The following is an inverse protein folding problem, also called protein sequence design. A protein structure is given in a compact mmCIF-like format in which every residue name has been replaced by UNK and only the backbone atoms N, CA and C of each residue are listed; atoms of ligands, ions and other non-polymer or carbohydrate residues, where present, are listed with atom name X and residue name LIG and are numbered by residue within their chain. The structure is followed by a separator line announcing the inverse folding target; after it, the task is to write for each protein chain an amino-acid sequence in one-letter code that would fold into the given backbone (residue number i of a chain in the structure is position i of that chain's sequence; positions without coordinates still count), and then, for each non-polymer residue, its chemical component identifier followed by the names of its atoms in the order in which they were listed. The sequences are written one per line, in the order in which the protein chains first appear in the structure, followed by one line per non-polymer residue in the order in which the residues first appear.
data_IF_806035187079
#
_entry.id   IF_806035187079
#
_cell.length_a   1.000
_cell.length_b   1.000
_cell.length_c   1.000
_cell.angle_alpha   90.00
_cell.angle_beta   90.00
_cell.angle_gamma   90.00
#
_symmetry.space_group_name_H-M   'P 1'
#
loop_
_entity.id
_entity.type
_entity.pdbx_description
1 polymer ?
#
# COMPACT_ATOMS: atom_id res chain seq x y z
N UNK A 1 -11.94 8.61 0.86
CA UNK A 1 -10.78 8.68 -0.27
C UNK A 1 -11.04 8.02 -1.71
N UNK A 2 -10.81 8.99 -2.40
CA UNK A 2 -10.91 8.85 -3.76
C UNK A 2 -9.82 8.28 -4.29
N UNK A 3 -9.17 7.56 -5.33
CA UNK A 3 -8.14 6.96 -5.78
C UNK A 3 -7.68 8.01 -6.32
N UNK A 4 -8.27 9.03 -6.93
CA UNK A 4 -7.29 10.24 -7.98
C UNK A 4 -7.14 10.96 -7.15
N UNK A 5 -8.14 11.02 -5.94
CA UNK A 5 -7.01 12.39 -4.84
C UNK A 5 -6.12 12.47 -4.75
N UNK A 6 -5.44 10.61 -4.26
CA UNK A 6 -4.46 10.50 -3.27
C UNK A 6 -3.21 10.40 -4.26
N UNK A 7 -2.48 10.66 -5.70
CA UNK A 7 -2.13 11.10 -6.71
C UNK A 7 -1.98 11.95 -7.00
N UNK A 8 -3.20 13.13 -7.59
CA UNK A 8 -3.08 14.08 -7.70
C UNK A 8 -3.64 15.31 -7.13
N UNK A 9 -3.81 15.28 -5.88
CA UNK A 9 -4.41 16.52 -5.09
C UNK A 9 -6.48 16.47 -5.78
N UNK A 10 -6.23 16.15 -6.82
CA UNK A 10 -7.62 16.63 -7.73
C UNK A 10 -8.78 15.04 -7.69
N UNK A 11 -10.38 15.59 -8.19
CA UNK A 11 -11.40 14.76 -8.29
C UNK A 11 -11.28 14.03 -9.88
N UNK A 12 -10.37 15.24 -10.70
CA UNK A 12 -10.71 14.80 -12.04
C UNK A 12 -10.07 13.76 -12.91
N UNK A 13 -10.81 12.97 -13.58
CA UNK A 13 -10.01 11.89 -14.42
C UNK A 13 -9.41 11.75 -14.76
N UNK A 14 -7.91 11.00 -14.51
CA UNK A 14 -6.67 11.07 -14.44
C UNK A 14 -5.91 9.81 -14.36
N UNK A 15 -4.99 9.42 -15.93
CA UNK A 15 -4.40 7.80 -16.20
C UNK A 15 -3.26 7.90 -14.62
N UNK A 16 -3.26 9.23 -14.25
CA UNK A 16 -1.90 9.30 -13.23
C UNK A 16 -1.53 9.00 -12.09
N UNK A 17 -2.45 7.61 -11.87
CA UNK A 17 -2.49 7.05 -10.60
C UNK A 17 -1.51 5.81 -10.08
N UNK A 18 -0.09 5.91 -9.57
CA UNK A 18 0.97 5.25 -9.46
C UNK A 18 0.78 3.57 -8.87
N UNK A 19 -0.28 3.47 -8.41
CA UNK A 19 -0.39 2.20 -8.10
C UNK A 19 -2.16 2.01 -7.90
N UNK A 20 -2.32 0.46 -8.37
CA UNK A 20 -3.99 -0.21 -8.19
C UNK A 20 -4.61 0.57 -7.30
N UNK A 21 -6.00 0.48 -6.89
CA UNK A 21 -6.85 0.98 -5.91
C UNK A 21 -6.64 -0.58 -5.01
N UNK A 22 -6.90 -1.27 -5.59
CA UNK A 22 -6.98 -3.36 -4.55
C UNK A 22 -5.47 -3.12 -4.23
N UNK A 23 -4.61 -2.85 -4.12
CA UNK A 23 -3.24 -2.75 -4.10
C UNK A 23 -3.05 -1.71 -2.80
N UNK A 24 -3.70 -0.70 -2.69
CA UNK A 24 -3.66 -0.05 -1.70
C UNK A 24 -4.48 0.17 -0.03
N UNK A 25 -5.66 -1.22 -0.62
CA UNK A 25 -6.28 -1.51 0.52
C UNK A 25 -5.51 -3.17 1.13
N UNK A 26 -4.27 -3.43 0.20
CA UNK A 26 -4.14 -4.50 0.86
C UNK A 26 -3.27 -4.34 2.57
N UNK A 27 -3.02 -4.95 3.46
CA UNK A 27 -2.13 -5.01 4.29
C UNK A 27 -0.48 -4.64 4.08
N UNK A 28 -0.39 -3.40 4.69
CA UNK A 28 0.98 -2.85 4.62
C UNK A 28 2.00 -3.88 4.70
N UNK A 29 1.87 -4.72 5.29
CA UNK A 29 2.86 -5.61 5.36
C UNK A 29 2.99 -7.27 3.84
N UNK A 30 1.36 -6.82 3.52
CA UNK A 30 1.25 -7.49 1.63
C UNK A 30 2.09 -6.08 0.87
N UNK A 31 2.41 -5.13 1.09
CA UNK A 31 2.64 -3.93 0.25
C UNK A 31 1.12 -3.04 -0.04
N UNK A 32 0.61 -3.09 0.73
CA UNK A 32 -0.57 -2.15 0.24
C UNK A 32 -0.43 -0.88 1.40
N UNK A 33 -1.34 -0.23 1.72
CA UNK A 33 -1.19 1.25 2.89
C UNK A 33 -2.42 0.94 4.06
N UNK A 34 -2.84 -0.09 4.10
CA UNK A 34 -4.09 -0.91 4.48
C UNK A 34 -5.37 0.14 4.83
N UNK A 35 -5.47 0.64 3.65
CA UNK A 35 -6.90 1.37 3.21
C UNK A 35 -8.13 0.60 3.06
N UNK A 36 -9.08 1.22 3.84
CA UNK A 36 -10.46 0.36 3.76
C UNK A 36 -11.08 0.10 2.42
N UNK A 37 -11.21 -1.27 2.09
CA UNK A 37 -11.65 -1.80 0.88
C UNK A 37 -12.82 -1.43 1.01
N UNK A 38 -13.85 -0.08 0.60
CA UNK A 38 -14.98 -0.25 0.78
C UNK A 38 -16.24 -1.16 0.08
N UNK A 39 -16.03 -1.96 -0.75
CA UNK A 39 -16.81 -2.73 -2.14
C UNK A 39 -16.36 -4.13 -0.82
N UNK A 40 -15.39 -4.26 0.08
CA UNK A 40 -15.36 -5.77 0.98
C UNK A 40 -15.99 -5.35 2.11
N UNK A 41 -15.97 -4.39 2.61
CA UNK A 41 -16.69 -3.35 3.92
C UNK A 41 -18.29 -3.48 3.37
N UNK A 42 -18.50 -2.98 2.50
CA UNK A 42 -20.16 -3.22 2.19
C UNK A 42 -20.83 -4.70 1.81
N UNK A 43 -20.07 -5.75 1.70
CA UNK A 43 -20.35 -6.72 1.88
C UNK A 43 -20.57 -7.47 3.11
N UNK A 44 -19.40 -7.14 3.95
CA UNK A 44 -19.31 -7.53 5.14
C UNK A 44 -20.51 -6.92 6.18
N UNK A 45 -21.17 -5.59 5.53
CA UNK A 45 -21.89 -4.83 6.39
C UNK A 45 -23.32 -4.97 6.09
N UNK A 46 -23.84 -5.75 4.95
CA UNK A 46 -24.87 -6.34 4.21
C UNK A 46 -24.99 -7.76 4.72
N UNK A 47 -23.78 -8.44 5.03
CA UNK A 47 -23.81 -9.68 6.10
C UNK A 47 -24.41 -9.65 7.45
N UNK A 48 -24.06 -8.45 7.91
CA UNK A 48 -24.72 -8.22 9.40
C UNK A 48 -26.21 -7.56 9.54
N UNK A 49 -26.25 -7.05 8.04
CA UNK A 49 -27.96 -6.70 8.32
C UNK A 49 -28.79 -8.28 7.99
N UNK A 50 -28.17 -9.31 7.22
CA UNK A 50 -28.86 -10.66 7.10
C UNK A 50 -28.76 -11.32 8.23
N UNK A 51 -27.24 -11.05 9.31
CA UNK A 51 -27.87 -11.40 10.39
C UNK A 51 -28.55 -10.87 11.46
N UNK A 52 -29.22 -9.69 11.59
CA UNK A 52 -29.56 -9.25 12.29
C UNK A 52 -31.09 -9.62 11.68
N UNK A 53 -31.24 -9.52 10.71
CA UNK A 53 -32.87 -10.22 10.46
C UNK A 53 -33.05 -11.82 10.31
N UNK A 54 -32.14 -12.55 10.59
CA UNK A 54 -31.92 -14.26 10.54
C UNK A 54 -32.46 -14.35 12.17
N UNK A 55 -31.85 -13.00 13.13
CA UNK A 55 -31.90 -13.59 14.63
C UNK A 55 -33.20 -13.25 14.85
N UNK A 56 -34.20 -12.44 14.48
CA UNK A 56 -35.74 -12.08 14.57
C UNK A 56 -36.43 -13.11 13.58
N UNK A 57 -35.92 -14.34 12.57
CA UNK A 57 -36.39 -14.83 11.78
C UNK A 57 -35.55 -16.29 11.62
N UNK A 58 -36.23 -17.18 10.72
CA UNK A 58 -35.58 -18.33 10.96
C UNK A 58 -34.87 -17.80 9.49
N UNK A 59 -33.60 -18.42 9.47
CA UNK A 59 -32.17 -18.10 8.67
C UNK A 59 -32.49 -18.51 7.05
N UNK A 60 -33.99 -19.53 6.73
CA UNK A 60 -33.93 -20.29 5.47
C UNK A 60 -35.40 -19.60 4.58
N UNK A 61 -36.09 -18.86 5.70
CA UNK A 61 -37.79 -17.86 5.25
C UNK A 61 -37.10 -16.88 4.75
N UNK A 62 -36.64 -17.03 3.51
CA UNK A 62 -37.21 -16.00 2.35
C UNK A 62 -38.91 -15.36 2.31
N UNK A 63 -38.43 -14.03 2.49
CA UNK A 63 -39.97 -13.25 2.10
C UNK A 63 -40.54 -13.86 0.68
N UNK A 64 -41.94 -14.30 0.61
CA UNK A 64 -42.60 -13.99 -0.88
C UNK A 64 -42.48 -13.22 -1.70
N UNK A 65 -42.31 -11.75 -1.21
CA UNK A 65 -42.34 -10.77 -2.06
C UNK A 65 -41.60 -9.89 -1.53
N UNK A 66 -39.89 -10.01 -1.38
CA UNK A 66 -39.43 -9.16 -0.88
C UNK A 66 -39.12 -8.07 -2.10
N UNK A 67 -38.91 -6.84 -1.07
CA UNK A 67 -38.37 -5.41 -2.08
C UNK A 67 -36.98 -5.65 -2.29
N UNK A 68 -36.41 -4.78 -3.31
CA UNK A 68 -35.36 -5.12 -4.16
C UNK A 68 -34.31 -5.04 -2.92
N UNK A 69 -34.46 -4.28 -1.90
CA UNK A 69 -33.29 -3.89 -0.87
C UNK A 69 -33.33 -5.75 -0.08
N UNK A 70 -34.24 -5.72 0.32
CA UNK A 70 -34.48 -7.08 0.74
C UNK A 70 -33.91 -8.64 0.36
N UNK A 71 -33.97 -8.42 -1.00
CA UNK A 71 -33.34 -9.57 -2.37
C UNK A 71 -31.70 -9.29 -1.72
N UNK A 72 -31.77 -7.97 -1.86
CA UNK A 72 -30.04 -7.86 -1.85
C UNK A 72 -29.30 -8.49 -0.86
N UNK A 73 -30.13 -7.86 0.15
CA UNK A 73 -29.54 -8.52 1.76
C UNK A 73 -29.59 -10.13 2.00
N UNK A 74 -30.65 -10.69 1.45
CA UNK A 74 -30.59 -12.26 1.30
C UNK A 74 -29.37 -13.06 0.32
N UNK A 75 -29.34 -12.32 -0.77
CA UNK A 75 -28.05 -12.95 -1.88
C UNK A 75 -26.45 -12.56 -1.33
N UNK A 76 -26.89 -11.92 0.26
CA UNK A 76 -25.90 -11.86 0.49
C UNK A 76 -25.30 -13.17 1.51
N UNK A 77 -26.02 -14.01 1.47
CA UNK A 77 -25.25 -15.24 1.86
C UNK A 77 -24.13 -15.83 1.68
N UNK A 78 -23.95 -15.70 0.18
CA UNK A 78 -22.92 -16.37 -0.58
C UNK A 78 -21.71 -16.00 0.30
N UNK A 79 -21.60 -15.00 1.09
CA UNK A 79 -20.41 -13.85 1.28
C UNK A 79 -19.93 -14.97 2.60
N UNK A 80 -20.84 -15.46 3.44
CA UNK A 80 -20.65 -16.14 4.34
C UNK A 80 -19.93 -17.28 4.10
N UNK A 81 -20.24 -17.57 3.10
CA UNK A 81 -19.68 -19.15 2.55
C UNK A 81 -18.45 -18.88 2.06
N UNK A 82 -18.08 -17.29 1.04
CA UNK A 82 -17.01 -16.95 0.74
C UNK A 82 -15.85 -16.71 1.78
N UNK A 83 -16.29 -16.35 2.66
CA UNK A 83 -15.47 -16.02 3.99
C UNK A 83 -15.09 -17.41 4.63
N UNK A 84 -15.74 -18.67 4.53
CA UNK A 84 -15.93 -19.76 5.73
C UNK A 84 -16.31 -19.74 6.30
N UNK A 85 -17.31 -19.32 6.52
CA UNK A 85 -18.70 -19.43 7.45
C UNK A 85 -19.50 -20.45 7.52
N UNK A 86 -20.00 -21.66 8.12
CA UNK A 86 -21.06 -22.45 7.57
C UNK A 86 -22.61 -21.78 8.28
N UNK A 87 -23.54 -22.70 8.18
CA UNK A 87 -24.89 -21.65 8.80
C UNK A 87 -24.96 -21.81 10.34
N UNK A 88 -24.14 -23.11 10.85
CA UNK A 88 -24.51 -23.29 12.13
C UNK A 88 -23.53 -22.47 12.52
N UNK A 89 -22.19 -21.96 12.30
CA UNK A 89 -21.03 -20.97 12.86
C UNK A 89 -21.95 -19.79 13.08
N UNK A 90 -23.01 -19.40 12.34
CA UNK A 90 -23.73 -17.65 11.75
C UNK A 90 -24.55 -17.89 12.90
N UNK A 91 -25.09 -18.65 13.06
CA UNK A 91 -26.29 -18.94 13.75
C UNK A 91 -26.30 -19.06 15.55
N UNK A 92 -25.03 -19.45 15.79
CA UNK A 92 -24.51 -19.59 17.25
C UNK A 92 -23.91 -18.12 17.51
N UNK A 93 -23.37 -17.15 16.64
CA UNK A 93 -22.80 -16.03 16.58
C UNK A 93 -23.72 -15.37 18.06
N UNK A 94 -23.27 -15.37 18.86
CA UNK A 94 -23.79 -14.02 19.76
C UNK A 94 -23.48 -12.18 19.28
N UNK A 95 -22.95 -12.25 18.29
CA UNK A 95 -22.55 -10.43 18.03
C UNK A 95 -21.62 -11.12 16.71
N UNK A 96 -22.18 -9.95 15.46
CA UNK A 96 -21.42 -10.26 14.21
C UNK A 96 -20.25 -9.37 14.40
N UNK A 97 -18.97 -10.41 13.75
CA UNK A 97 -17.85 -9.54 13.71
C UNK A 97 -17.65 -8.91 12.41
N UNK A 98 -17.79 -7.67 12.43
CA UNK A 98 -17.76 -6.94 11.10
C UNK A 98 -16.26 -6.97 10.22
N UNK A 99 -15.48 -6.44 11.63
CA UNK A 99 -14.16 -6.79 10.74
C UNK A 99 -13.71 -7.72 10.70
N UNK A 100 -13.87 -8.84 11.28
CA UNK A 100 -13.46 -10.53 11.01
C UNK A 100 -14.08 -11.10 9.59
N UNK A 101 -15.40 -10.92 9.39
CA UNK A 101 -16.23 -10.74 8.30
C UNK A 101 -15.03 -9.92 6.89
N UNK A 102 -14.94 -8.92 7.19
CA UNK A 102 -14.02 -8.00 6.43
C UNK A 102 -12.77 -8.68 6.10
N UNK A 103 -11.92 -9.31 7.60
CA UNK A 103 -10.62 -9.85 6.87
C UNK A 103 -10.66 -10.66 6.23
N UNK A 104 -11.82 -12.04 6.33
CA UNK A 104 -11.81 -13.06 5.83
C UNK A 104 -12.39 -13.02 3.96
N UNK A 105 -13.12 -12.04 4.06
CA UNK A 105 -13.32 -11.54 2.36
C UNK A 105 -12.52 -10.80 1.74
N UNK A 106 -11.53 -10.39 2.94
CA UNK A 106 -10.14 -9.67 1.80
C UNK A 106 -9.27 -10.89 1.63
N UNK A 107 -9.46 -11.92 1.84
CA UNK A 107 -8.25 -12.91 1.62
C UNK A 107 -7.34 -13.01 2.48
N UNK A 108 -6.10 -14.21 1.93
CA UNK A 108 -4.80 -14.34 2.34
C UNK A 108 -3.52 -13.56 1.25
N UNK A 109 -2.74 -12.60 1.92
CA UNK A 109 -1.69 -11.81 1.34
C UNK A 109 -0.55 -12.54 1.96
N UNK A 110 0.35 -12.74 0.72
CA UNK A 110 2.00 -12.66 0.76
C UNK A 110 2.68 -11.91 1.39
N UNK A 111 3.82 -12.06 2.56
CA UNK A 111 4.46 -10.31 3.04
C UNK A 111 5.56 -10.19 2.06
N UNK A 112 5.49 -8.89 1.52
CA UNK A 112 6.45 -8.62 0.77
C UNK A 112 8.10 -8.78 1.36
N UNK A 113 8.40 -8.65 0.66
CA UNK A 113 10.61 -8.19 1.55
C UNK A 113 10.49 -6.99 2.16
N UNK A 114 10.36 -5.64 1.11
CA UNK A 114 10.56 -4.72 1.81
C UNK A 114 9.65 -4.19 3.22
N UNK A 115 8.47 -4.77 3.44
CA UNK A 115 7.60 -5.04 4.37
C UNK A 115 8.02 -4.40 5.27
N UNK A 116 9.47 -4.67 6.45
CA UNK A 116 9.82 -3.78 7.45
C UNK A 116 10.51 -2.53 6.95
N UNK A 117 10.35 -2.19 5.95
CA UNK A 117 11.07 -0.42 5.43
C UNK A 117 9.61 0.41 6.00
N UNK A 118 8.60 0.12 6.00
CA UNK A 118 7.41 0.75 5.51
C UNK A 118 6.66 0.57 7.27
N UNK A 119 6.35 -0.89 7.65
CA UNK A 119 5.86 -1.30 8.42
C UNK A 119 6.18 -0.88 9.19
N UNK A 120 6.18 -0.03 10.98
CA UNK A 120 7.08 0.32 12.01
C UNK A 120 8.34 1.13 11.94
N UNK A 121 8.36 2.11 10.63
CA UNK A 121 9.02 3.18 10.23
C UNK A 121 8.59 3.99 11.07
N UNK A 122 9.66 4.75 11.85
CA UNK A 122 9.19 5.83 13.09
C UNK A 122 9.52 7.39 11.85
N UNK A 123 9.85 7.33 11.16
CA UNK A 123 10.37 8.42 9.97
C UNK A 123 8.79 9.44 9.87
N UNK A 124 8.80 10.27 9.04
CA UNK A 124 7.35 11.38 8.86
C UNK A 124 6.78 10.65 7.99
N UNK A 125 5.46 10.70 8.30
CA UNK A 125 4.36 10.24 7.53
C UNK A 125 4.72 10.60 6.10
N UNK A 126 5.17 11.39 5.05
CA UNK A 126 5.06 11.86 4.31
C UNK A 126 6.24 10.90 3.33
N UNK A 127 7.40 11.10 4.19
CA UNK A 127 8.61 10.42 3.74
C UNK A 127 8.49 8.88 3.41
N UNK A 128 7.24 8.09 4.34
CA UNK A 128 7.12 6.98 4.50
C UNK A 128 6.04 6.39 3.21
N UNK A 129 5.25 7.55 2.72
CA UNK A 129 4.02 7.95 1.81
C UNK A 129 4.59 7.65 0.89
N UNK A 130 5.68 8.18 0.29
CA UNK A 130 7.17 8.40 -0.65
C UNK A 130 7.95 7.21 -1.04
N UNK A 131 8.37 6.37 -0.29
CA UNK A 131 8.86 5.47 0.03
C UNK A 131 8.18 4.91 -0.53
N UNK A 132 7.01 4.52 -0.36
CA UNK A 132 5.78 3.49 -0.89
C UNK A 132 5.99 2.83 -2.34
N UNK A 133 5.60 4.26 -3.17
CA UNK A 133 5.88 4.02 -4.20
C UNK A 133 6.90 3.86 -5.04
N UNK A 134 8.02 4.32 -4.32
CA UNK A 134 9.42 4.18 -4.56
C UNK A 134 9.86 2.62 -4.56
N UNK A 135 9.30 1.73 -4.30
CA UNK A 135 9.28 0.26 -3.65
C UNK A 135 8.47 -0.32 -4.57
N UNK A 136 7.65 -0.18 -5.78
CA UNK A 136 7.29 -0.60 -6.43
C UNK A 136 7.70 0.13 -7.91
N UNK A 137 8.49 0.86 -7.95
CA UNK A 137 9.13 1.74 -8.94
C UNK A 137 7.95 2.45 -9.95
N UNK A 138 7.31 2.90 -8.74
CA UNK A 138 6.36 4.02 -9.25
C UNK A 138 6.47 5.36 -9.29
N UNK A 139 7.59 5.31 -9.35
CA UNK A 139 7.86 7.36 -9.07
C UNK A 139 7.38 7.62 -10.21
N UNK A 140 7.39 8.70 -10.24
CA UNK A 140 7.52 9.76 -11.55
C UNK A 140 8.86 10.08 -12.19
N UNK A 141 9.64 9.39 -11.91
CA UNK A 141 10.96 9.74 -12.55
C UNK A 141 11.01 10.15 -14.49
N UNK A 142 11.77 10.55 -14.88
CA UNK A 142 11.82 10.95 -16.39
C UNK A 142 11.39 9.77 -17.62
N UNK A 143 12.38 8.56 -17.11
CA UNK A 143 12.32 7.67 -18.13
C UNK A 143 11.07 6.97 -17.94
N UNK A 144 9.72 7.38 -17.10
CA UNK A 144 8.67 6.51 -16.72
C UNK A 144 7.75 7.84 -17.61
N UNK A 145 7.69 9.17 -16.83
CA UNK A 145 7.29 9.97 -17.65
C UNK A 145 6.97 10.28 -19.55
N UNK A 146 8.73 9.73 -20.35
CA UNK A 146 8.45 9.86 -21.62
C UNK A 146 7.94 8.72 -22.33
N UNK A 147 8.09 7.73 -21.54
CA UNK A 147 7.36 6.20 -22.00
C UNK A 147 5.92 6.62 -22.14
N UNK A 148 5.06 7.69 -20.97
CA UNK A 148 4.18 7.70 -20.84
C UNK A 148 3.67 9.50 -22.29
N UNK A 149 4.69 9.73 -22.82
CA UNK A 149 4.34 10.76 -23.94
C UNK A 149 4.48 12.32 -23.25
N UNK A 150 5.19 12.15 -21.66
CA UNK A 150 4.87 13.26 -20.64
C UNK A 150 5.84 14.53 -20.75
N UNK A 151 7.08 13.81 -21.61
CA UNK A 151 8.16 14.54 -21.70
C UNK A 151 9.07 14.01 -23.13
N UNK A 152 10.26 15.08 -23.62
CA UNK A 152 10.88 14.20 -24.44
C UNK A 152 12.12 13.73 -24.06
N UNK A 153 12.53 14.30 -23.18
CA UNK A 153 14.03 14.46 -22.82
C UNK A 153 13.58 13.54 -21.36
N UNK A 154 14.63 12.72 -21.33
CA UNK A 154 14.63 11.56 -19.93
C UNK A 154 16.20 12.25 -18.98
N UNK A 155 16.64 13.24 -19.16
CA UNK A 155 18.28 13.58 -18.83
C UNK A 155 17.54 13.87 -17.45
N UNK A 156 18.34 13.52 -16.20
CA UNK A 156 18.44 13.87 -14.72
C UNK A 156 18.29 15.10 -14.18
N UNK A 157 17.32 15.59 -13.55
CA UNK A 157 17.07 17.43 -13.42
C UNK A 157 18.42 17.63 -12.79
N UNK A 158 18.47 16.33 -11.76
CA UNK A 158 19.36 16.88 -10.89
C UNK A 158 21.09 16.85 -10.85
N UNK A 159 21.78 15.99 -11.72
CA UNK A 159 22.87 16.00 -12.68
C UNK A 159 23.19 16.47 -14.01
N UNK A 160 22.02 16.50 -14.50
CA UNK A 160 22.17 17.15 -16.01
C UNK A 160 22.79 15.83 -16.96
N UNK A 161 23.76 14.82 -16.91
CA UNK A 161 24.36 14.29 -17.22
C UNK A 161 23.73 12.61 -17.60
N UNK A 162 22.82 11.90 -16.87
CA UNK A 162 22.59 10.51 -17.18
C UNK A 162 20.65 10.46 -17.04
N UNK A 163 20.17 9.53 -17.75
CA UNK A 163 18.59 9.17 -17.72
C UNK A 163 18.36 9.12 -16.19
N UNK A 164 17.10 10.03 -15.72
CA UNK A 164 16.66 9.93 -14.70
C UNK A 164 15.84 8.39 -14.18
N UNK A 165 16.27 7.32 -14.11
CA UNK A 165 15.49 5.90 -13.80
C UNK A 165 15.73 6.49 -12.31
N UNK A 166 14.66 5.14 -11.13
CA UNK A 166 15.49 5.36 -10.00
C UNK A 166 16.37 4.88 -9.53
N UNK A 167 16.98 3.83 -9.84
CA UNK A 167 18.69 3.35 -9.71
C UNK A 167 19.33 4.77 -9.79
N UNK A 168 19.26 5.14 -10.65
CA UNK A 168 20.19 7.02 -10.87
C UNK A 168 19.80 7.39 -10.04
N UNK A 169 18.41 8.33 -9.90
CA UNK A 169 17.86 8.88 -8.78
C UNK A 169 18.66 8.89 -7.65
N UNK A 170 18.44 7.64 -6.96
CA UNK A 170 18.55 7.58 -5.52
C UNK A 170 20.02 6.84 -5.35
N UNK A 171 21.03 6.09 -6.26
CA UNK A 171 21.74 5.44 -5.90
C UNK A 171 23.07 5.75 -6.85
N UNK A 172 22.81 6.44 -8.27
CA UNK A 172 23.95 6.92 -9.33
C UNK A 172 24.37 7.71 -9.41
N UNK A 173 23.29 9.03 -9.64
CA UNK A 173 23.60 10.47 -9.61
C UNK A 173 24.48 11.15 -8.59
N UNK A 174 25.08 12.03 -9.07
CA UNK A 174 26.58 12.24 -8.22
C UNK A 174 25.52 13.27 -7.27
N UNK A 175 24.96 14.28 -7.13
CA UNK A 175 24.10 14.70 -6.59
C UNK A 175 23.80 13.72 -5.01
N UNK A 176 22.79 12.57 -5.37
CA UNK A 176 22.03 11.67 -4.67
C UNK A 176 23.29 11.00 -3.98
N UNK A 177 24.32 10.20 -4.74
CA UNK A 177 25.34 9.45 -3.91
C UNK A 177 26.25 10.39 -2.78
N UNK A 178 26.61 11.47 -3.32
CA UNK A 178 27.13 12.37 -2.07
C UNK A 178 26.25 12.73 -0.49
N UNK A 179 24.82 12.64 -0.97
CA UNK A 179 24.01 12.47 0.64
C UNK A 179 23.59 11.59 1.31
N UNK A 180 23.66 10.04 0.28
CA UNK A 180 23.57 8.84 0.46
C UNK A 180 24.81 8.63 1.48
N UNK A 181 26.19 8.73 0.50
CA UNK A 181 27.02 8.12 1.33
C UNK A 181 27.32 8.89 2.60
N UNK A 182 26.81 10.26 3.05
CA UNK A 182 27.17 11.25 4.04
C UNK A 182 26.11 10.65 5.47
N UNK A 183 25.13 10.56 4.92
CA UNK A 183 24.33 9.15 6.17
C UNK A 183 24.64 8.14 6.29
N UNK A 184 25.18 7.38 5.01
CA UNK A 184 25.45 5.97 6.02
C UNK A 184 26.64 6.06 6.30
N UNK A 185 27.86 7.25 6.17
CA UNK A 185 28.51 7.14 6.99
C UNK A 185 28.38 7.96 8.68
N UNK A 186 27.29 8.71 8.63
CA UNK A 186 27.11 8.70 10.16
C UNK A 186 26.20 7.90 10.63
N UNK A 187 25.86 7.25 9.62
CA UNK A 187 25.35 5.41 10.53
C UNK A 187 26.82 4.34 11.07
N UNK A 188 27.38 4.54 10.42
CA UNK A 188 28.66 3.87 10.49
C UNK A 188 28.13 2.59 9.39
N UNK A 189 27.49 2.81 8.64
CA UNK A 189 27.41 1.36 7.67
C UNK A 189 28.28 1.63 6.51
N UNK A 190 29.88 0.99 6.33
CA UNK A 190 30.29 0.69 5.37
C UNK A 190 29.81 -0.23 4.20
N UNK A 191 29.63 0.23 3.60
CA UNK A 191 29.00 -0.89 2.23
C UNK A 191 29.57 -0.22 0.91
N UNK A 192 29.34 -1.04 0.06
CA UNK A 192 29.98 -0.48 -1.75
C UNK A 192 27.91 -0.23 -2.28
N UNK A 193 28.53 0.71 -3.06
CA UNK A 193 27.05 1.46 -3.79
C UNK A 193 25.98 0.23 -4.52
N UNK A 194 24.60 0.23 -4.42
CA UNK A 194 23.91 -0.43 -4.66
C UNK A 194 22.53 0.34 -5.82
N UNK A 195 22.35 -1.26 -6.58
CA UNK A 195 20.96 -0.59 -7.31
C UNK A 195 19.92 -0.73 -6.11
N UNK A 196 18.24 -0.21 -6.34
CA UNK A 196 17.49 0.13 -5.83
C UNK A 196 16.72 -1.43 -5.35
N UNK A 197 16.87 -2.41 -5.74
CA UNK A 197 16.31 -3.79 -5.37
C UNK A 197 17.46 -4.09 -4.81
N UNK A 198 18.90 -4.16 -4.64
CA UNK A 198 19.99 -4.48 -4.22
C UNK A 198 19.98 -3.78 -2.64
N UNK A 199 19.33 -2.43 -2.49
CA UNK A 199 18.56 -1.99 -1.52
C UNK A 199 17.82 -2.16 -0.77
N UNK A 200 16.99 -2.44 -1.09
CA UNK A 200 15.37 -3.51 -0.51
C UNK A 200 16.00 -4.59 -0.06
N UNK A 201 16.71 -5.65 -0.61
CA UNK A 201 17.01 -7.10 -0.32
C UNK A 201 17.99 -6.89 1.25
N UNK A 202 19.26 -5.85 1.19
CA UNK A 202 20.27 -5.53 2.10
C UNK A 202 19.07 -4.99 2.88
N UNK A 203 18.61 -3.89 2.99
CA UNK A 203 17.63 -3.03 4.66
C UNK A 203 16.60 -4.33 5.17
N UNK A 204 16.04 -4.96 4.10
CA UNK A 204 15.32 -6.64 4.85
C UNK A 204 16.50 -6.93 5.80
N UNK A 205 17.01 -7.60 5.43
CA UNK A 205 18.10 -8.43 6.54
C UNK A 205 19.15 -7.30 7.61
N UNK A 206 19.52 -6.58 7.11
CA UNK A 206 19.59 -5.25 7.64
C UNK A 206 18.62 -5.06 8.96
N UNK A 207 17.48 -4.57 8.80
CA UNK A 207 16.59 -4.31 9.81
C UNK A 207 15.58 -5.20 9.95
N UNK A 208 16.39 -6.33 10.34
CA UNK A 208 15.27 -7.43 10.74
C UNK A 208 14.53 -7.30 11.96
N UNK A 209 15.89 -6.80 12.85
CA UNK A 209 14.99 -6.19 14.65
C UNK A 209 14.47 -4.70 15.00
N UNK A 210 14.65 -4.53 16.03
CA UNK A 210 13.94 -3.10 16.42
C UNK A 210 15.19 -2.43 16.80
N UNK A 211 16.23 -2.87 16.55
CA UNK A 211 17.70 -2.10 17.08
C UNK A 211 17.56 -0.69 16.68
N UNK A 212 18.11 0.16 17.54
CA UNK A 212 18.32 1.28 17.27
C UNK A 212 18.63 2.09 15.74
N UNK A 213 20.01 0.94 15.71
CA UNK A 213 20.63 1.33 14.25
C UNK A 213 19.27 0.71 12.99
N UNK A 214 18.66 -0.43 13.27
CA UNK A 214 17.69 -0.53 12.12
C UNK A 214 16.58 0.50 11.99
N UNK A 215 16.45 1.39 13.25
CA UNK A 215 15.24 2.08 12.94
C UNK A 215 15.43 3.34 12.75
N UNK A 216 16.99 4.14 12.95
CA UNK A 216 17.60 5.02 12.27
C UNK A 216 17.71 4.79 10.69
N UNK A 217 18.02 3.24 10.31
CA UNK A 217 18.40 3.21 8.83
C UNK A 217 16.70 3.28 8.36
N UNK A 218 15.98 3.04 8.54
CA UNK A 218 14.97 2.54 8.20
C UNK A 218 14.13 4.23 7.76
N UNK A 219 14.14 5.09 9.30
CA UNK A 219 13.86 6.75 8.95
C UNK A 219 14.68 7.35 8.02
N UNK A 220 15.98 7.29 7.95
CA UNK A 220 16.93 8.06 6.76
C UNK A 220 16.79 7.92 5.74
N UNK A 221 16.84 6.36 5.07
CA UNK A 221 16.12 5.50 3.94
C UNK A 221 15.18 6.62 3.15
N UNK A 222 13.92 6.19 4.34
CA UNK A 222 12.45 7.00 3.57
C UNK A 222 12.95 8.42 3.76
N UNK A 223 13.08 9.76 4.71
CA UNK A 223 14.38 10.84 5.01
C UNK A 223 14.49 11.11 3.39
N UNK A 224 16.16 10.57 3.05
CA UNK A 224 16.71 10.67 2.11
C UNK A 224 16.36 11.14 0.65
N UNK A 225 15.10 9.39 0.66
CA UNK A 225 14.52 9.87 -0.75
C UNK A 225 13.38 10.27 -1.01
N UNK A 226 12.72 11.08 -0.11
CA UNK A 226 11.80 11.96 0.15
C UNK A 226 12.21 13.27 0.01
N UNK A 227 13.85 13.66 0.39
CA UNK A 227 14.21 14.97 0.19
C UNK A 227 15.33 15.04 -1.19
N UNK A 228 15.46 13.34 -1.72
CA UNK A 228 16.20 14.08 -3.00
C UNK A 228 15.19 14.58 -4.26
N UNK A 229 13.59 13.86 -3.30
CA UNK A 229 12.62 13.37 -4.29
C UNK A 229 11.81 15.21 -4.57
N UNK A 230 11.92 15.70 -3.71
CA UNK A 230 11.97 16.88 -2.81
C UNK A 230 12.73 18.04 -3.99
N UNK A 231 13.53 18.14 -3.70
CA UNK A 231 15.20 19.10 -4.40
C UNK A 231 14.88 18.69 -6.29
N UNK A 232 14.68 17.38 -6.50
CA UNK A 232 14.15 16.71 -8.06
C UNK A 232 13.22 17.97 -8.33
N UNK A 233 11.93 18.15 -7.60
CA UNK A 233 10.87 18.94 -7.94
C UNK A 233 10.83 19.94 -7.97
N UNK A 234 12.02 20.62 -7.26
CA UNK A 234 11.83 22.36 -7.11
C UNK A 234 12.35 23.00 -8.17
#
# INVERSE_FOLDING_TARGET
MCRRFLWTGGVEVTKKALLVWDRLCWPRAAGGLNLLDIGIWNKAAICKLLWNLCKKKVWGDEPKQPSWVIQKIFKSKKYFEEAGYSEEEVFRMEKFPTKAMYLKLQGEFSKVPWRRMMCNNIGLPKWIFILFPAAYRRLQTRDRLRRWGCVEDDTCPLCHTEEETIDHLFFKCLFSTQIRTAVLEWQRVHRHAMTWDQELKWAEQYCKGRSSNAEIYRMSLAGSIYYILQERNA
#
